data_IF_972892386522
#
_entry.id   IF_972892386522
#
_cell.length_a   1.000
_cell.length_b   1.000
_cell.length_c   1.000
_cell.angle_alpha   90.00
_cell.angle_beta   90.00
_cell.angle_gamma   90.00
#
_symmetry.space_group_name_H-M   'P 1'
#
loop_
_entity.id
_entity.type
_entity.pdbx_description
1 polymer ?
#
# COMPACT_ATOMS: atom_id res chain seq x y z
N UNK A 1 2.78 20.72 -11.36
CA UNK A 1 3.26 19.43 -10.23
C UNK A 1 2.85 20.87 -9.08
N UNK A 2 3.73 22.16 -9.26
CA UNK A 2 3.77 23.13 -8.49
C UNK A 2 2.65 23.83 -7.63
N UNK A 3 1.22 23.16 -8.06
CA UNK A 3 0.34 23.87 -7.32
C UNK A 3 -0.20 22.65 -6.42
N UNK A 4 0.07 21.67 -6.50
CA UNK A 4 0.12 20.34 -5.43
C UNK A 4 0.99 20.02 -4.50
N UNK A 5 2.28 19.73 -5.22
CA UNK A 5 3.36 19.89 -3.88
C UNK A 5 3.83 20.86 -2.74
N UNK A 6 3.26 20.63 -1.80
CA UNK A 6 3.43 21.23 -0.71
C UNK A 6 4.88 21.43 -0.09
N UNK A 7 5.17 22.77 0.61
CA UNK A 7 7.02 22.91 1.00
C UNK A 7 7.12 22.02 1.33
N UNK A 8 7.09 20.61 1.96
CA UNK A 8 7.26 19.43 2.99
C UNK A 8 7.67 18.32 2.19
N UNK A 9 7.47 18.77 1.51
CA UNK A 9 7.23 17.59 0.05
C UNK A 9 5.78 16.54 -0.05
N UNK A 10 4.72 16.73 0.56
CA UNK A 10 3.70 16.14 1.13
C UNK A 10 2.82 16.90 -0.70
N UNK A 11 1.82 15.88 -0.77
CA UNK A 11 0.85 16.37 -1.88
C UNK A 11 -0.74 16.89 -1.16
N UNK A 12 -1.13 17.95 -1.34
CA UNK A 12 -2.33 18.56 -1.03
C UNK A 12 -3.27 17.76 -1.78
N UNK A 13 -4.10 17.88 -0.95
CA UNK A 13 -5.67 17.71 -2.02
C UNK A 13 -6.04 18.85 -2.78
N UNK A 14 -6.27 18.84 -3.81
CA UNK A 14 -6.86 19.54 -4.89
C UNK A 14 -8.28 19.86 -4.77
N UNK A 15 -9.31 18.47 -4.64
CA UNK A 15 -10.80 18.49 -4.64
C UNK A 15 -11.48 18.30 -3.77
N UNK A 16 -10.59 17.98 -2.49
CA UNK A 16 -11.82 17.63 -1.23
C UNK A 16 -11.87 19.19 -0.44
N UNK A 17 -12.98 19.94 -0.43
CA UNK A 17 -13.39 20.90 0.28
C UNK A 17 -13.12 20.53 2.03
N UNK A 18 -12.95 19.26 2.35
CA UNK A 18 -12.83 19.15 3.77
C UNK A 18 -11.73 19.62 4.23
N UNK A 19 -10.56 19.82 3.85
CA UNK A 19 -9.13 19.48 3.53
C UNK A 19 -8.04 20.00 2.66
N UNK A 20 -7.63 20.99 2.36
CA UNK A 20 -6.16 21.21 1.64
C UNK A 20 -5.60 21.04 1.36
N UNK A 21 -4.99 20.78 2.99
CA UNK A 21 -3.00 20.63 3.04
C UNK A 21 -3.04 19.61 2.81
N UNK A 22 -1.11 19.21 2.88
CA UNK A 22 -0.78 17.74 2.58
C UNK A 22 -1.30 17.01 3.45
N UNK A 23 -1.44 15.95 2.96
CA UNK A 23 -2.09 14.52 3.37
C UNK A 23 -1.70 13.01 2.95
N UNK A 24 -1.45 12.69 3.96
CA UNK A 24 -1.12 11.04 3.78
C UNK A 24 -1.79 10.22 2.45
N UNK A 25 -3.27 10.52 2.27
CA UNK A 25 -3.55 9.62 1.13
C UNK A 25 -2.71 10.06 -0.28
N UNK A 26 -3.24 11.23 -0.11
CA UNK A 26 -2.59 11.88 -2.09
C UNK A 26 -1.55 11.71 -1.69
N UNK A 27 -0.29 12.19 -0.73
CA UNK A 27 1.29 11.54 -0.85
C UNK A 27 1.47 10.51 -1.45
N UNK A 28 0.47 9.58 -0.85
CA UNK A 28 1.44 8.21 -1.07
C UNK A 28 0.66 8.16 -2.59
N UNK A 29 -0.72 7.98 -2.51
CA UNK A 29 -1.40 7.68 -3.67
C UNK A 29 -0.16 8.39 -5.01
N UNK A 30 -0.23 9.98 -4.82
CA UNK A 30 0.50 10.78 -6.23
C UNK A 30 2.01 10.69 -5.91
N UNK A 31 2.76 10.02 -4.90
CA UNK A 31 4.51 9.56 -5.00
C UNK A 31 4.54 8.60 -5.62
N UNK A 32 3.50 7.23 -5.19
CA UNK A 32 3.39 6.24 -5.87
C UNK A 32 3.43 5.92 -7.66
N UNK A 33 2.35 7.03 -7.83
CA UNK A 33 2.09 7.45 -9.49
C UNK A 33 3.82 8.20 -10.07
N UNK A 34 4.25 9.22 -9.52
CA UNK A 34 5.56 9.70 -9.51
C UNK A 34 6.54 8.92 -9.55
N UNK A 35 6.71 7.69 -8.68
CA UNK A 35 7.95 6.66 -8.88
C UNK A 35 8.20 5.80 -10.24
N UNK A 36 6.43 5.38 -10.54
CA UNK A 36 5.90 5.03 -12.31
C UNK A 36 6.14 5.65 -13.03
N UNK A 37 6.13 7.04 -13.18
CA UNK A 37 6.20 8.17 -14.37
C UNK A 37 8.26 7.91 -14.57
N UNK A 38 8.83 8.20 -13.41
CA UNK A 38 9.87 8.47 -13.70
C UNK A 38 10.43 7.16 -14.01
N UNK A 39 9.85 5.86 -13.87
CA UNK A 39 10.31 4.50 -14.63
C UNK A 39 10.02 4.45 -15.68
N UNK A 40 8.81 5.04 -16.15
CA UNK A 40 8.47 5.25 -17.85
C UNK A 40 9.16 5.85 -18.87
N UNK A 41 9.59 7.54 -17.92
CA UNK A 41 10.19 8.14 -18.83
C UNK A 41 11.49 8.61 -18.31
N UNK A 42 12.05 8.51 -17.53
CA UNK A 42 13.51 8.68 -17.24
C UNK A 42 13.27 10.35 -16.57
N UNK A 43 12.07 10.92 -16.58
CA UNK A 43 12.21 12.47 -16.04
C UNK A 43 12.44 13.11 -14.62
N UNK A 44 13.84 13.46 -14.27
CA UNK A 44 14.05 13.71 -12.93
C UNK A 44 13.05 14.50 -12.33
N UNK A 45 11.94 15.38 -12.85
CA UNK A 45 11.12 15.69 -11.87
C UNK A 45 10.09 15.78 -11.54
N UNK A 46 10.12 13.62 -11.53
CA UNK A 46 9.15 12.76 -10.96
C UNK A 46 10.10 12.20 -9.94
N UNK A 47 11.04 11.62 -10.27
CA UNK A 47 11.74 11.27 -9.51
C UNK A 47 11.96 12.20 -7.89
N UNK A 48 12.37 13.39 -8.20
CA UNK A 48 12.27 14.34 -7.59
C UNK A 48 10.50 14.25 -6.19
N UNK A 49 10.07 14.68 -6.88
CA UNK A 49 8.55 14.66 -6.38
C UNK A 49 8.42 12.95 -5.59
N UNK A 50 8.84 11.70 -6.15
CA UNK A 50 8.46 11.09 -5.84
C UNK A 50 9.08 10.75 -3.93
N UNK A 51 10.72 11.26 -4.46
CA UNK A 51 11.65 11.03 -3.59
C UNK A 51 11.08 12.15 -2.26
N UNK A 52 10.80 13.47 -2.39
CA UNK A 52 10.21 14.26 -1.89
C UNK A 52 8.81 13.44 -0.34
N UNK A 53 7.76 12.97 -1.32
CA UNK A 53 6.41 12.34 -0.74
C UNK A 53 7.22 11.11 -0.12
N UNK A 54 8.18 10.50 -0.54
CA UNK A 54 8.48 9.09 0.29
C UNK A 54 8.95 9.76 1.25
N UNK A 55 9.80 10.53 1.67
CA UNK A 55 10.66 11.37 2.91
C UNK A 55 9.15 12.14 3.40
N UNK A 56 8.37 12.75 3.14
CA UNK A 56 7.41 13.22 3.96
C UNK A 56 6.29 12.08 4.76
N UNK A 57 6.07 11.08 3.75
CA UNK A 57 5.67 9.65 4.65
C UNK A 57 6.64 9.12 5.57
N UNK A 58 7.51 8.82 5.71
CA UNK A 58 8.59 8.45 6.28
C UNK A 58 8.69 9.34 8.02
N UNK A 59 8.82 10.65 7.78
CA UNK A 59 9.26 11.33 9.00
C UNK A 59 7.32 11.80 9.48
N UNK A 60 6.12 10.89 9.18
CA UNK A 60 4.98 11.22 9.71
C UNK A 60 5.08 9.95 10.07
N UNK A 61 4.36 9.55 11.44
CA UNK A 61 4.26 8.15 12.27
C UNK A 61 2.59 7.79 11.18
N UNK A 62 2.45 6.72 10.66
CA UNK A 62 1.04 6.23 9.63
C UNK A 62 0.31 6.18 11.03
N UNK A 63 0.33 5.97 12.09
CA UNK A 63 -0.36 5.57 13.34
C UNK A 63 -1.13 7.31 13.92
N UNK A 64 -0.35 8.45 13.72
CA UNK A 64 -0.39 9.87 14.01
C UNK A 64 -1.35 9.94 12.71
N UNK A 65 -1.05 9.69 11.60
CA UNK A 65 -1.71 10.86 10.83
C UNK A 65 -3.09 11.24 10.32
N UNK A 66 -3.26 12.46 9.89
CA UNK A 66 -4.62 13.41 9.48
C UNK A 66 -4.71 13.98 8.09
N UNK A 67 -6.03 14.49 7.75
CA UNK A 67 -7.08 14.29 8.60
C UNK A 67 -7.63 13.36 9.02
N UNK A 68 -7.96 12.67 7.97
CA UNK A 68 -8.22 10.77 8.32
C UNK A 68 -7.58 10.17 9.13
N UNK A 69 -7.93 9.63 10.06
CA UNK A 69 -6.83 9.08 11.21
C UNK A 69 -6.99 7.68 11.39
N UNK A 70 -5.72 6.98 11.61
CA UNK A 70 -5.80 5.53 11.85
C UNK A 70 -6.52 4.46 12.03
N UNK A 71 -7.52 5.54 13.60
CA UNK A 71 -8.52 5.05 13.99
C UNK A 71 -9.81 4.52 13.05
N UNK A 72 -9.63 5.57 12.06
CA UNK A 72 -10.82 5.83 11.68
C UNK A 72 -11.04 4.77 10.36
N UNK A 73 -9.61 4.72 9.45
CA UNK A 73 -9.10 3.75 8.38
C UNK A 73 -7.99 2.97 8.74
N UNK A 74 -7.67 1.81 9.35
CA UNK A 74 -6.51 1.21 9.84
C UNK A 74 -6.09 1.10 8.58
N UNK A 75 -6.81 0.02 8.02
CA UNK A 75 -6.14 -1.22 6.39
C UNK A 75 -5.98 0.39 5.57
N UNK A 76 -6.49 1.05 5.02
CA UNK A 76 -6.51 1.97 4.15
C UNK A 76 -5.33 3.11 3.99
N UNK A 77 -5.04 3.29 5.64
CA UNK A 77 -3.60 3.96 6.00
C UNK A 77 -2.54 3.46 5.26
N UNK A 78 -2.30 2.01 6.23
CA UNK A 78 -1.53 1.18 6.09
C UNK A 78 -1.43 0.92 4.48
N UNK A 79 -2.40 0.28 3.73
CA UNK A 79 -2.58 -0.02 2.25
C UNK A 79 -1.76 1.21 1.51
N UNK A 80 -2.28 2.59 1.50
CA UNK A 80 -1.89 3.31 0.44
C UNK A 80 -0.03 3.39 0.95
N UNK A 81 -0.19 4.20 1.63
CA UNK A 81 1.27 4.71 2.81
C UNK A 81 2.36 3.88 2.84
N UNK A 82 1.93 2.38 2.85
CA UNK A 82 3.09 1.42 2.41
C UNK A 82 3.40 0.48 0.98
N UNK A 83 1.98 1.06 0.08
CA UNK A 83 2.42 0.80 -1.55
C UNK A 83 3.92 2.08 -1.71
N UNK A 84 3.73 3.38 -1.38
CA UNK A 84 4.50 4.01 -1.69
C UNK A 84 5.69 3.70 -1.04
N UNK A 85 6.19 3.22 -0.09
CA UNK A 85 7.60 2.52 0.58
C UNK A 85 7.55 0.87 -0.60
N UNK A 86 6.46 0.26 -1.15
CA UNK A 86 7.05 -0.87 -1.78
C UNK A 86 7.42 -0.26 -3.32
N UNK A 87 7.24 0.70 -3.92
CA UNK A 87 7.50 1.57 -5.05
C UNK A 87 8.91 2.33 -5.08
N UNK A 88 9.27 3.07 -3.73
CA UNK A 88 9.88 3.76 -3.55
C UNK A 88 11.69 2.98 -3.02
N UNK A 89 10.99 2.18 -1.75
CA UNK A 89 12.34 2.09 -0.86
C UNK A 89 13.42 1.47 -2.02
N UNK A 90 13.72 0.87 -3.00
CA UNK A 90 14.75 0.99 -4.45
C UNK A 90 15.65 1.94 -4.32
N UNK A 91 14.92 3.31 -4.23
CA UNK A 91 15.56 4.45 -4.40
C UNK A 91 15.96 5.15 -2.80
N UNK A 92 16.00 4.41 -2.02
CA UNK A 92 16.73 4.99 -0.41
C UNK A 92 17.51 3.84 -0.08
N UNK A 93 18.81 4.89 0.18
CA UNK A 93 19.97 4.23 0.27
C UNK A 93 20.04 3.26 1.66
N UNK A 94 20.33 2.22 1.70
CA UNK A 94 20.25 0.77 2.52
C UNK A 94 20.98 1.43 3.44
N UNK A 95 20.66 1.40 4.78
CA UNK A 95 21.62 1.87 6.32
C UNK A 95 21.70 3.47 6.10
N UNK A 96 20.77 4.27 5.58
CA UNK A 96 20.69 5.33 5.48
C UNK A 96 19.86 5.72 7.05
N UNK A 97 19.86 7.14 7.59
CA UNK A 97 19.20 7.11 8.63
C UNK A 97 17.17 7.00 8.20
N UNK A 98 17.74 7.75 7.03
CA UNK A 98 15.85 7.29 6.33
C UNK A 98 15.06 5.95 5.78
N UNK A 99 16.16 5.40 5.41
CA UNK A 99 15.85 3.83 5.10
C UNK A 99 15.78 3.18 6.89
N UNK A 100 16.72 3.15 7.51
CA UNK A 100 15.97 2.82 9.19
C UNK A 100 15.06 3.37 9.34
N UNK A 101 14.75 4.65 9.36
CA UNK A 101 13.33 4.70 9.23
C UNK A 101 11.96 4.31 8.59
N UNK A 102 12.19 4.01 7.52
CA UNK A 102 11.02 3.33 6.64
C UNK A 102 10.71 1.84 6.77
N UNK A 103 11.95 1.33 7.43
CA UNK A 103 11.90 0.61 8.13
C UNK A 103 11.40 -0.36 9.11
N UNK A 104 11.86 0.29 10.58
CA UNK A 104 10.73 0.76 11.23
C UNK A 104 9.55 0.70 11.41
N UNK A 105 8.84 2.01 10.30
CA UNK A 105 7.58 2.00 9.99
C UNK A 105 6.60 0.82 9.32
N UNK A 106 7.92 0.05 8.36
CA UNK A 106 7.18 -1.28 7.55
C UNK A 106 7.00 -2.47 8.75
N UNK A 107 7.88 -2.53 9.51
CA UNK A 107 8.00 -3.36 11.03
C UNK A 107 6.74 -3.55 11.93
N UNK A 108 6.47 -2.21 11.82
CA UNK A 108 5.25 -1.58 12.88
C UNK A 108 3.76 -2.21 11.93
N UNK A 109 3.80 -1.86 10.64
CA UNK A 109 2.70 -2.25 9.98
C UNK A 109 2.59 -3.77 9.81
N UNK A 110 3.60 -4.46 9.77
CA UNK A 110 3.53 -5.45 9.56
C UNK A 110 3.18 -6.44 10.68
N UNK A 111 3.62 -6.31 11.94
CA UNK A 111 3.13 -6.40 12.89
C UNK A 111 1.34 -6.23 13.53
N UNK A 112 1.03 -4.67 12.98
CA UNK A 112 -0.66 -4.90 13.07
C UNK A 112 -1.08 -5.90 12.08
N UNK A 113 -0.91 -5.55 10.79
CA UNK A 113 -1.24 -6.62 10.17
C UNK A 113 -1.48 -8.21 11.22
N UNK A 114 -0.08 -8.26 11.54
CA UNK A 114 0.02 -9.84 12.14
C UNK A 114 -1.38 -9.90 13.22
N UNK A 115 -1.89 -8.90 14.27
CA UNK A 115 -2.80 -8.99 15.21
C UNK A 115 -4.11 -8.92 14.68
N UNK A 116 -4.24 -7.95 13.11
CA UNK A 116 -5.22 -7.62 12.55
C UNK A 116 -5.86 -8.95 11.49
N UNK A 117 -5.32 -9.32 11.19
CA UNK A 117 -5.86 -10.40 9.91
C UNK A 117 -6.42 -11.80 10.43
N UNK A 118 -7.28 -11.79 9.71
CA UNK A 118 -8.87 -13.01 10.51
C UNK A 118 -8.42 -14.21 10.15
N UNK A 119 -6.95 -14.44 9.23
CA UNK A 119 -7.09 -15.90 9.21
C UNK A 119 -5.77 -16.22 10.76
N UNK A 120 -5.41 -15.09 11.05
CA UNK A 120 -4.57 -15.55 12.10
C UNK A 120 -5.47 -15.27 13.71
N UNK A 121 -6.51 -15.51 13.39
CA UNK A 121 -7.43 -15.56 14.76
C UNK A 121 -7.73 -14.32 15.34
N UNK A 122 -7.58 -13.26 14.62
CA UNK A 122 -7.94 -11.82 15.19
C UNK A 122 -9.96 -11.64 15.32
N UNK A 123 -9.73 -11.28 16.81
CA UNK A 123 -11.10 -10.56 16.60
C UNK A 123 -11.94 -8.95 16.25
N UNK A 124 -11.91 -9.37 15.14
CA UNK A 124 -12.16 -7.74 14.17
C UNK A 124 -13.49 -8.82 13.34
N UNK A 125 -14.07 -7.15 12.57
CA UNK A 125 -15.40 -8.01 12.18
C UNK A 125 -15.11 -8.44 10.68
N UNK A 126 -15.44 -9.66 9.94
CA UNK A 126 -15.34 -9.84 8.53
C UNK A 126 -15.16 -8.61 7.38
N UNK A 127 -14.33 -9.20 6.35
CA UNK A 127 -14.18 -7.74 5.37
C UNK A 127 -15.38 -7.39 4.34
N UNK A 128 -16.56 -8.38 4.36
CA UNK A 128 -17.51 -8.24 3.77
C UNK A 128 -18.75 -7.02 4.78
N UNK A 129 -17.94 -6.92 6.08
CA UNK A 129 -18.66 -6.27 7.07
C UNK A 129 -18.38 -4.81 6.96
N UNK A 130 -17.17 -5.11 7.28
CA UNK A 130 -15.60 -3.71 7.44
C UNK A 130 -14.35 -3.51 7.40
N UNK A 131 -14.00 -2.31 6.57
CA UNK A 131 -12.24 -2.68 6.38
C UNK A 131 -11.94 -3.48 5.08
N UNK A 132 -12.97 -3.65 4.03
CA UNK A 132 -12.62 -4.07 2.78
C UNK A 132 -11.12 -4.22 2.13
N UNK A 133 -10.49 -2.57 2.69
CA UNK A 133 -8.95 -2.68 2.27
C UNK A 133 -8.13 -3.91 2.80
N UNK A 134 -8.74 -4.72 3.73
CA UNK A 134 -7.44 -5.82 4.62
C UNK A 134 -7.65 -6.80 3.39
N UNK A 135 -8.46 -7.20 2.35
CA UNK A 135 -8.17 -7.62 1.62
C UNK A 135 -6.97 -7.19 0.50
N UNK A 136 -6.71 -6.05 0.47
CA UNK A 136 -5.49 -6.02 -0.45
C UNK A 136 -4.38 -5.93 0.05
N UNK A 137 -4.03 -6.31 1.74
CA UNK A 137 -2.93 -5.69 2.51
C UNK A 137 -2.04 -7.27 2.12
N UNK A 138 -2.65 -8.24 1.64
CA UNK A 138 -1.40 -9.72 1.59
C UNK A 138 -0.39 -9.32 0.12
N UNK A 139 -1.21 -7.79 -0.98
CA UNK A 139 -0.32 -7.23 -1.96
C UNK A 139 1.20 -7.16 -1.20
N UNK A 140 0.90 -6.04 -0.07
CA UNK A 140 1.94 -5.65 0.46
C UNK A 140 2.77 -6.60 0.85
N UNK A 141 2.70 -7.23 1.80
CA UNK A 141 3.09 -8.99 1.89
C UNK A 141 4.24 -9.13 1.07
N UNK A 142 3.61 -9.43 -0.07
CA UNK A 142 4.49 -10.32 -0.70
C UNK A 142 5.37 -9.30 -1.90
N UNK A 143 4.97 -8.01 -1.73
CA UNK A 143 5.73 -6.97 -2.36
C UNK A 143 6.61 -6.63 -1.58
N UNK A 144 6.64 -6.62 -0.02
CA UNK A 144 7.79 -6.74 1.17
C UNK A 144 8.99 -7.78 0.93
N UNK A 145 8.01 -9.22 1.06
CA UNK A 145 9.17 -10.18 0.83
C UNK A 145 9.52 -10.57 -0.19
N UNK A 146 9.50 -10.09 -1.31
CA UNK A 146 10.19 -9.80 -2.37
C UNK A 146 11.48 -8.92 -2.54
N UNK A 147 11.19 -7.95 -1.82
CA UNK A 147 12.28 -6.62 -1.80
C UNK A 147 13.17 -6.67 -0.45
N UNK A 148 12.74 -7.51 0.76
CA UNK A 148 13.20 -7.30 1.46
C UNK A 148 13.56 -8.94 1.99
N UNK A 149 14.99 -9.70 2.00
CA UNK A 149 14.80 -10.82 2.41
C UNK A 149 14.57 -11.84 3.98
N UNK A 150 14.67 -10.73 4.55
CA UNK A 150 14.25 -10.87 6.38
C UNK A 150 12.69 -11.44 6.21
N UNK A 151 12.23 -10.68 5.27
CA UNK A 151 10.49 -10.62 5.38
C UNK A 151 9.90 -11.78 4.30
N UNK A 152 10.81 -12.53 4.18
CA UNK A 152 10.47 -13.74 3.23
C UNK A 152 9.61 -14.94 4.04
N UNK A 153 9.02 -15.09 4.94
CA UNK A 153 8.11 -15.72 5.41
C UNK A 153 6.81 -14.83 5.28
N UNK A 154 6.87 -13.66 5.03
CA UNK A 154 5.38 -13.11 4.41
C UNK A 154 4.45 -14.10 3.62
N UNK A 155 5.22 -14.45 2.57
CA UNK A 155 4.76 -15.09 1.57
C UNK A 155 3.46 -16.18 2.18
N UNK A 156 3.91 -17.25 2.90
CA UNK A 156 3.00 -17.93 3.67
C UNK A 156 2.05 -17.26 4.28
N UNK A 157 2.11 -16.36 5.03
CA UNK A 157 0.94 -16.21 5.79
C UNK A 157 0.32 -14.72 4.71
N UNK A 158 0.88 -14.29 3.68
CA UNK A 158 0.11 -13.83 2.79
C UNK A 158 -1.13 -14.91 2.38
N UNK A 159 -0.29 -16.03 1.73
CA UNK A 159 -1.16 -17.15 1.22
C UNK A 159 -2.41 -17.82 2.44
N UNK A 160 -2.03 -17.55 3.39
CA UNK A 160 -3.29 -18.06 4.11
C UNK A 160 -4.48 -17.03 4.26
N UNK A 161 -4.41 -15.87 3.97
CA UNK A 161 -4.91 -14.49 4.35
C UNK A 161 -5.64 -14.52 2.94
N UNK A 162 -5.35 -14.64 1.95
CA UNK A 162 -5.66 -14.98 0.23
C UNK A 162 -6.59 -15.97 0.22
N UNK A 163 -6.52 -16.99 1.05
CA UNK A 163 -7.09 -18.05 1.08
C UNK A 163 -8.27 -17.80 2.00
N UNK A 164 -8.68 -17.22 2.79
CA UNK A 164 -9.34 -16.93 3.94
C UNK A 164 -10.23 -15.79 2.95
N UNK A 165 -9.83 -14.84 2.49
CA UNK A 165 -10.68 -14.08 1.66
C UNK A 165 -11.14 -14.59 0.09
N UNK A 166 -11.22 -15.74 -0.22
CA UNK A 166 -11.16 -16.19 -1.18
C UNK A 166 -12.69 -17.39 -0.58
N UNK A 167 -12.80 -17.76 0.74
CA UNK A 167 -13.52 -18.28 1.74
C UNK A 167 -14.21 -17.52 1.92
N UNK A 168 -13.90 -16.32 2.03
CA UNK A 168 -15.05 -15.87 2.47
C UNK A 168 -16.15 -15.18 1.17
N UNK A 169 -16.18 -14.71 -0.03
CA UNK A 169 -16.32 -14.80 -0.97
C UNK A 169 -17.28 -15.41 -1.37
N UNK A 170 -16.62 -16.95 -1.21
CA UNK A 170 -17.42 -17.51 -2.08
C UNK A 170 -17.93 -19.24 -1.48
N UNK A 171 -18.15 -18.75 0.08
CA UNK A 171 -19.37 -19.30 1.10
C UNK A 171 -20.34 -19.88 0.63
N UNK A 172 -20.97 -18.38 -0.13
CA UNK A 172 -22.44 -18.89 -0.32
C UNK A 172 -22.62 -18.66 -1.97
N UNK A 173 -21.83 -19.38 -2.18
CA UNK A 173 -22.22 -19.49 -4.28
C UNK A 173 -21.06 -18.27 -4.86
N UNK A 174 -21.86 -17.88 -5.48
CA UNK A 174 -21.22 -17.02 -6.86
C UNK A 174 -21.49 -15.41 -6.01
N UNK A 175 -20.21 -14.65 -5.98
CA UNK A 175 -20.51 -13.37 -5.22
C UNK A 175 -21.22 -12.42 -5.60
N UNK A 176 -21.96 -11.63 -4.73
CA UNK A 176 -23.11 -10.88 -5.63
C UNK A 176 -22.13 -9.34 -5.64
N UNK A 177 -21.80 -9.42 -6.80
CA UNK A 177 -21.00 -8.06 -7.31
C UNK A 177 -21.97 -6.69 -7.27
N UNK A 178 -23.42 -6.96 -6.98
CA UNK A 178 -23.81 -5.49 -6.94
C UNK A 178 -24.11 -5.06 -5.28
N UNK A 179 -23.61 -6.10 -4.53
CA UNK A 179 -23.19 -5.70 -3.28
C UNK A 179 -21.72 -4.76 -2.74
N UNK A 180 -21.92 -3.26 -2.76
CA UNK A 180 -20.76 -2.64 -3.14
C UNK A 180 -18.95 -3.26 -1.86
N UNK A 181 -19.94 -4.04 -0.64
CA UNK A 181 -18.53 -4.65 -0.01
C UNK A 181 -18.21 -5.84 -0.10
N UNK A 182 -18.79 -6.62 -1.15
CA UNK A 182 -18.33 -7.45 -1.71
C UNK A 182 -17.51 -7.39 -3.03
N UNK A 183 -18.03 -6.25 -3.87
CA UNK A 183 -17.34 -5.85 -4.89
C UNK A 183 -15.65 -5.38 -4.02
N UNK A 184 -16.03 -4.07 -3.50
CA UNK A 184 -14.49 -4.07 -3.04
C UNK A 184 -13.20 -4.96 -2.66
N UNK A 185 -14.47 -5.70 -1.62
CA UNK A 185 -13.36 -7.02 -1.24
C UNK A 185 -12.86 -7.96 -2.59
N UNK A 186 -13.79 -7.81 -3.28
CA UNK A 186 -12.71 -8.56 -4.84
C UNK A 186 -11.82 -7.78 -5.33
N UNK A 187 -12.13 -6.51 -5.50
CA UNK A 187 -11.26 -5.66 -6.07
C UNK A 187 -10.20 -5.42 -5.30
N UNK A 188 -10.20 -5.40 -4.70
CA UNK A 188 -8.78 -5.50 -3.23
C UNK A 188 -7.93 -6.83 -3.01
N UNK A 189 -9.20 -8.03 -3.21
CA UNK A 189 -8.37 -9.30 -3.41
C UNK A 189 -8.04 -9.68 -4.51
N UNK A 190 -8.32 -9.34 -5.89
CA UNK A 190 -7.89 -9.37 -7.18
C UNK A 190 -6.39 -8.74 -7.26
N UNK A 191 -6.19 -7.59 -6.64
CA UNK A 191 -4.83 -6.97 -6.55
C UNK A 191 -4.05 -7.62 -5.99
N UNK A 192 -4.34 -8.13 -4.58
CA UNK A 192 -3.25 -9.75 -4.08
C UNK A 192 -3.11 -10.58 -4.69
N UNK A 193 -4.36 -11.13 -5.12
CA UNK A 193 -3.55 -12.19 -6.55
C UNK A 193 -2.78 -11.91 -7.17
N UNK A 194 -2.52 -10.85 -8.30
CA UNK A 194 -2.46 -10.20 -9.24
C UNK A 194 -0.73 -10.76 -8.93
N UNK A 195 -0.42 -9.38 -7.56
CA UNK A 195 0.84 -9.60 -7.04
C UNK A 195 1.57 -10.86 -6.99
N UNK A 196 0.22 -12.21 -6.16
CA UNK A 196 0.81 -13.55 -5.42
C UNK A 196 1.09 -14.19 -7.31
N UNK A 197 0.04 -14.04 -8.41
CA UNK A 197 0.77 -14.55 -9.51
C UNK A 197 1.23 -14.14 -10.58
N UNK A 198 2.01 -12.77 -10.37
CA UNK A 198 2.85 -12.15 -11.60
C UNK A 198 3.76 -11.12 -10.75
N UNK A 199 4.76 -11.61 -10.06
CA UNK A 199 5.38 -10.58 -8.71
C UNK A 199 5.93 -9.52 -9.67
N UNK A 200 5.62 -8.21 -9.02
CA UNK A 200 6.23 -7.03 -9.12
C UNK A 200 5.64 -6.61 -10.75
N UNK A 201 4.30 -7.07 -11.35
CA UNK A 201 4.26 -7.00 -12.34
C UNK A 201 3.14 -4.83 -12.23
N UNK A 202 2.83 -5.30 -11.32
CA UNK A 202 1.98 -3.38 -10.65
C UNK A 202 2.86 -2.44 -10.93
N UNK A 203 4.34 -2.53 -10.45
CA UNK A 203 5.62 -2.11 -10.86
C UNK A 203 6.75 -1.98 -12.14
N UNK A 204 6.39 -3.14 -12.72
CA UNK A 204 7.41 -3.10 -13.66
C UNK A 204 7.55 -1.71 -14.76
N UNK A 205 7.77 -1.15 -15.34
CA UNK A 205 7.57 -0.44 -16.60
C UNK A 205 7.69 -1.63 -17.92
N UNK A 206 7.41 -1.40 -18.74
CA UNK A 206 6.47 -2.47 -19.96
C UNK A 206 8.65 -2.20 -20.69
N UNK A 207 9.32 -1.01 -20.36
CA UNK A 207 10.61 -1.09 -21.36
C UNK A 207 11.60 -1.87 -20.18
N UNK A 208 11.40 -2.59 -19.20
CA UNK A 208 12.22 -3.55 -18.42
C UNK A 208 11.54 -5.04 -18.64
N UNK A 209 10.68 -5.52 -19.42
CA UNK A 209 10.39 -6.66 -19.37
C UNK A 209 11.65 -7.49 -20.11
N UNK A 210 11.71 -8.84 -19.53
CA UNK A 210 12.35 -9.57 -19.67
C UNK A 210 12.02 -10.48 -21.04
N UNK A 211 12.93 -10.66 -22.24
CA UNK A 211 13.04 -10.44 -23.82
C UNK A 211 12.21 -12.10 -23.56
N UNK A 212 11.18 -11.98 -24.09
CA UNK A 212 9.99 -13.48 -24.14
C UNK A 212 11.59 -14.24 -24.89
#
# INVERSE_FOLDING_TARGET
MDNYVGPEGGITNGLWSGYDGQWWCSTATFGSLAFLLYEETREERYLKVAIDALNWTIRHDFRQVKPITFQQRPSGVIFYCFELYVTGLKHVEPGSSQYEAAMRQIDLALAWMAENQKSRGADVPDYLERNVDMAGLPYLMYAFARQLPQHRELVAAADHELRYICDLLLRDGKPSVSRLLVWEVMTWGMMSYAERLSPGALHRSPKQSPAR
#
